data_IF_043919315179
#
_entry.id   IF_043919315179
#
_cell.length_a   1.000
_cell.length_b   1.000
_cell.length_c   1.000
_cell.angle_alpha   90.00
_cell.angle_beta   90.00
_cell.angle_gamma   90.00
#
_symmetry.space_group_name_H-M   'P 1'
#
loop_
_entity.id
_entity.type
_entity.pdbx_description
1 polymer ?
#
# COMPACT_ATOMS: atom_id res chain seq x y z
N UNK A 1 20.27 -16.56 -13.56
CA UNK A 1 19.88 -17.77 -12.75
C UNK A 1 19.33 -16.90 -11.50
N UNK A 2 17.64 -16.94 -11.37
CA UNK A 2 16.86 -16.25 -10.91
C UNK A 2 16.98 -17.15 -9.35
N UNK A 3 17.17 -16.85 -8.26
CA UNK A 3 17.51 -17.23 -6.98
C UNK A 3 16.48 -17.00 -6.33
N UNK A 4 15.46 -18.46 -6.38
CA UNK A 4 14.76 -19.34 -6.26
C UNK A 4 14.68 -18.98 -4.32
N UNK A 5 14.12 -17.94 -3.62
CA UNK A 5 13.62 -17.91 -2.47
C UNK A 5 14.17 -18.92 -1.46
N UNK A 6 15.38 -18.53 -0.40
CA UNK A 6 15.44 -18.85 0.45
C UNK A 6 14.22 -19.47 1.57
N UNK A 7 13.90 -20.71 1.02
CA UNK A 7 13.10 -20.92 2.03
C UNK A 7 14.06 -21.97 3.50
N UNK A 8 14.42 -21.32 4.20
CA UNK A 8 14.59 -22.01 5.66
C UNK A 8 13.45 -23.10 5.91
N UNK A 9 13.82 -24.30 5.18
CA UNK A 9 13.40 -25.81 5.19
C UNK A 9 12.27 -25.71 5.58
N UNK A 10 11.34 -26.66 4.40
CA UNK A 10 9.83 -27.32 4.38
C UNK A 10 9.00 -27.62 5.65
N UNK A 11 9.74 -28.12 6.80
CA UNK A 11 9.43 -28.24 8.14
C UNK A 11 9.21 -27.15 8.94
N UNK A 12 9.35 -26.12 8.84
CA UNK A 12 9.41 -25.08 9.42
C UNK A 12 8.23 -24.36 9.02
N UNK A 13 7.93 -24.09 7.47
CA UNK A 13 6.82 -23.80 6.76
C UNK A 13 5.35 -24.06 7.21
N UNK A 14 5.25 -24.94 7.59
CA UNK A 14 3.74 -25.83 8.04
C UNK A 14 3.24 -25.79 8.86
N UNK A 15 4.52 -25.49 10.38
CA UNK A 15 4.34 -25.64 11.73
C UNK A 15 3.66 -23.99 11.87
N UNK A 16 4.76 -22.97 10.99
CA UNK A 16 4.44 -21.73 11.51
C UNK A 16 3.42 -21.25 10.88
N UNK A 17 3.11 -21.64 9.44
CA UNK A 17 1.73 -21.38 9.02
C UNK A 17 0.25 -21.43 9.88
N UNK A 18 0.85 -22.78 10.57
CA UNK A 18 -0.69 -23.19 10.85
C UNK A 18 -1.05 -22.81 11.91
N UNK A 19 0.34 -21.52 13.20
CA UNK A 19 0.09 -21.49 14.21
C UNK A 19 -0.03 -19.71 13.88
N UNK A 20 0.20 -19.35 12.62
CA UNK A 20 -0.25 -17.75 12.31
C UNK A 20 -1.29 -17.88 11.69
N UNK A 21 -2.10 -18.76 11.38
CA UNK A 21 -3.12 -18.83 10.83
C UNK A 21 -4.80 -18.49 11.70
N UNK A 22 -4.25 -18.91 12.62
CA UNK A 22 -6.26 -19.26 13.74
C UNK A 22 -5.69 -18.46 14.73
N UNK A 23 -4.55 -17.38 15.34
CA UNK A 23 -4.58 -17.10 15.94
C UNK A 23 -4.83 -14.99 15.85
N UNK A 24 -5.54 -14.90 17.50
CA UNK A 24 -5.76 -13.79 17.44
C UNK A 24 -4.45 -12.40 17.74
N UNK A 25 -4.90 -11.56 16.68
CA UNK A 25 -3.27 -10.87 16.62
C UNK A 25 -3.83 -9.28 17.28
N UNK A 26 -3.17 -8.81 17.85
CA UNK A 26 -2.97 -7.32 18.99
C UNK A 26 -2.91 -6.33 17.33
N UNK A 27 -3.48 -5.49 16.77
CA UNK A 27 -2.60 -4.63 15.94
C UNK A 27 -1.63 -4.19 16.22
N UNK A 28 -0.21 -4.20 15.57
CA UNK A 28 1.00 -3.93 15.58
C UNK A 28 1.15 -2.56 16.02
N UNK A 29 1.46 -2.05 17.20
CA UNK A 29 2.09 -0.85 17.39
C UNK A 29 3.79 -0.14 16.45
N UNK A 30 3.76 -0.73 15.46
CA UNK A 30 5.38 -0.80 15.04
C UNK A 30 4.86 -0.56 12.97
N UNK A 31 5.87 0.85 12.73
CA UNK A 31 5.60 1.01 11.03
C UNK A 31 6.48 -0.28 10.47
N UNK A 32 5.98 -0.12 9.03
CA UNK A 32 6.18 -1.23 7.89
C UNK A 32 6.14 -0.36 6.75
N UNK A 33 7.37 -0.66 5.91
CA UNK A 33 8.06 0.10 5.35
C UNK A 33 8.70 -0.92 4.37
N UNK A 34 8.41 -0.53 2.77
CA UNK A 34 9.36 -2.10 1.74
C UNK A 34 9.97 -0.77 0.74
N UNK A 35 10.63 -1.17 0.54
CA UNK A 35 11.62 -0.13 -0.37
C UNK A 35 12.79 -1.46 -0.75
N UNK A 36 13.08 -1.19 -2.40
CA UNK A 36 14.21 -1.93 -2.91
C UNK A 36 14.23 -3.45 -2.66
N UNK A 37 13.33 -4.18 -2.57
CA UNK A 37 12.82 -5.70 -2.05
C UNK A 37 13.15 -5.96 -0.58
N UNK A 38 13.09 -4.86 0.25
CA UNK A 38 13.64 -5.02 1.41
C UNK A 38 12.21 -4.69 2.42
N UNK A 39 11.66 -5.13 3.61
CA UNK A 39 11.51 -4.86 4.37
C UNK A 39 11.71 -4.18 5.59
N UNK A 40 11.29 -2.98 6.47
CA UNK A 40 11.82 -2.56 7.78
C UNK A 40 10.78 -1.92 8.44
N UNK A 41 11.37 -2.56 10.04
CA UNK A 41 10.05 -2.53 10.78
C UNK A 41 10.44 -1.24 11.77
N UNK A 42 9.94 -0.56 12.26
CA UNK A 42 9.79 0.82 13.13
C UNK A 42 10.02 0.24 14.40
N UNK A 43 11.24 0.31 15.01
CA UNK A 43 11.26 -0.07 16.52
C UNK A 43 9.96 -0.70 16.73
N UNK A 44 10.63 -2.34 16.71
CA UNK A 44 10.02 -3.37 17.44
C UNK A 44 10.26 -3.95 18.80
N UNK A 45 10.57 -3.37 20.31
CA UNK A 45 11.30 -3.31 21.07
C UNK A 45 11.54 -4.44 22.03
N UNK A 46 10.57 -5.81 21.42
CA UNK A 46 10.09 -6.43 22.26
C UNK A 46 11.36 -7.54 21.83
N UNK A 47 12.69 -7.73 22.55
CA UNK A 47 13.29 -9.12 22.31
C UNK A 47 12.99 -10.14 22.90
N UNK A 48 12.37 -10.77 22.48
CA UNK A 48 11.96 -12.02 22.83
C UNK A 48 12.80 -12.93 22.51
N UNK A 49 13.42 -14.00 23.31
CA UNK A 49 14.12 -14.82 23.12
C UNK A 49 14.14 -16.07 21.78
N UNK A 50 12.65 -15.96 21.19
CA UNK A 50 12.58 -16.74 20.47
C UNK A 50 11.06 -16.06 19.60
N UNK A 51 11.91 -15.59 18.99
CA UNK A 51 10.86 -14.50 17.98
C UNK A 51 10.36 -15.32 16.56
N UNK A 52 9.38 -15.49 15.58
CA UNK A 52 9.33 -16.07 14.34
C UNK A 52 8.41 -14.84 13.51
N UNK A 53 8.77 -14.19 12.48
CA UNK A 53 8.35 -13.48 11.83
C UNK A 53 7.77 -14.15 10.42
N UNK A 54 6.74 -14.04 9.91
CA UNK A 54 5.94 -14.32 8.54
C UNK A 54 5.52 -12.95 7.78
N UNK A 55 5.92 -12.81 6.33
CA UNK A 55 5.82 -11.41 5.58
C UNK A 55 4.93 -12.40 4.62
N UNK A 56 3.87 -12.14 4.36
CA UNK A 56 2.47 -12.91 3.91
C UNK A 56 1.57 -11.92 3.10
N UNK A 57 1.15 -12.60 1.72
CA UNK A 57 -0.08 -11.69 1.08
C UNK A 57 -1.21 -11.82 2.04
N UNK A 58 -2.09 -10.38 1.84
CA UNK A 58 -3.38 -10.74 1.91
C UNK A 58 -4.38 -11.20 1.04
N UNK A 59 -5.75 -10.67 1.57
CA UNK A 59 -6.72 -11.22 0.86
C UNK A 59 -7.40 -9.99 -0.16
N UNK A 60 -7.64 -10.22 -1.76
CA UNK A 60 -7.82 -8.43 -2.47
C UNK A 60 -8.72 -7.82 -1.71
N UNK A 61 -9.24 -7.70 -0.69
CA UNK A 61 -9.71 -6.67 -0.05
C UNK A 61 -8.77 -6.33 0.62
N UNK A 62 -7.41 -6.65 0.60
CA UNK A 62 -6.45 -6.00 2.16
C UNK A 62 -6.64 -6.44 3.10
N UNK A 63 -7.79 -7.83 3.40
CA UNK A 63 -7.99 -8.39 4.88
C UNK A 63 -7.01 -9.45 4.93
N UNK A 64 -7.36 -9.69 5.81
CA UNK A 64 -6.22 -10.99 6.55
C UNK A 64 -6.30 -11.98 6.25
N UNK A 65 -5.22 -12.76 5.58
CA UNK A 65 -5.54 -14.58 5.18
C UNK A 65 -6.18 -15.17 6.18
N UNK A 66 -7.10 -15.77 6.14
CA UNK A 66 -7.88 -17.28 7.21
C UNK A 66 -6.91 -18.21 7.19
N UNK A 67 -5.83 -18.36 6.01
CA UNK A 67 -5.05 -19.89 6.30
C UNK A 67 -3.62 -18.95 5.28
N UNK A 68 -2.89 -19.54 6.01
CA UNK A 68 -1.47 -19.32 5.46
C UNK A 68 -1.10 -20.58 4.65
N UNK A 69 -0.30 -20.40 3.28
CA UNK A 69 0.19 -22.09 2.87
C UNK A 69 1.16 -21.35 2.34
N UNK A 70 1.62 -22.50 1.31
CA UNK A 70 3.52 -22.44 1.02
C UNK A 70 3.15 -20.91 -0.16
N UNK A 71 1.99 -20.72 -0.70
CA UNK A 71 1.89 -20.10 -1.84
C UNK A 71 2.21 -18.76 -1.54
N UNK A 72 1.61 -18.04 -0.42
CA UNK A 72 1.39 -16.89 -0.04
C UNK A 72 2.08 -16.44 0.91
N UNK A 73 3.12 -16.94 1.17
CA UNK A 73 4.41 -17.16 1.95
C UNK A 73 5.56 -16.72 1.22
N UNK A 74 5.85 -15.06 1.51
CA UNK A 74 7.09 -14.24 0.81
C UNK A 74 8.27 -14.19 1.53
N UNK A 75 8.57 -14.74 3.50
CA UNK A 75 9.34 -14.69 4.17
C UNK A 75 9.16 -15.30 5.11
N UNK A 76 9.78 -16.59 5.98
CA UNK A 76 9.87 -16.87 7.04
C UNK A 76 11.09 -16.07 7.76
N UNK A 77 10.99 -15.51 8.71
CA UNK A 77 12.74 -15.55 9.99
C UNK A 77 12.13 -16.24 11.29
N UNK A 78 12.98 -16.52 11.92
CA UNK A 78 13.31 -17.56 13.32
C UNK A 78 14.23 -16.84 13.60
N UNK A 79 14.38 -15.61 14.53
CA UNK A 79 15.95 -15.11 15.52
C UNK A 79 15.35 -14.99 16.38
N UNK A 80 16.16 -14.64 17.17
CA UNK A 80 15.99 -14.15 18.92
C UNK A 80 16.30 -12.78 18.94
N UNK A 81 15.35 -11.67 19.37
CA UNK A 81 15.53 -10.54 18.99
C UNK A 81 14.80 -10.23 18.05
N UNK A 82 15.23 -8.59 18.13
CA UNK A 82 14.37 -7.59 17.07
C UNK A 82 14.36 -7.43 15.57
N UNK A 83 13.11 -7.94 14.83
CA UNK A 83 13.20 -7.65 13.58
C UNK A 83 13.29 -6.37 12.66
N UNK A 84 14.35 -5.85 11.74
CA UNK A 84 14.52 -4.41 11.63
C UNK A 84 14.41 -4.64 10.49
N UNK A 85 15.41 -5.20 9.43
CA UNK A 85 15.47 -5.29 7.85
C UNK A 85 15.85 -6.38 7.69
N UNK A 86 14.69 -6.88 6.58
CA UNK A 86 13.82 -8.38 6.18
C UNK A 86 13.91 -8.39 4.96
N UNK A 87 15.18 -8.73 3.81
CA UNK A 87 14.88 -9.17 2.82
C UNK A 87 14.13 -9.76 2.72
N UNK A 88 13.11 -9.38 1.28
CA UNK A 88 12.35 -10.29 0.76
C UNK A 88 11.97 -10.66 -1.10
N UNK A 89 13.15 -9.61 -1.06
CA UNK A 89 13.03 -9.41 -3.36
C UNK A 89 12.23 -9.28 -3.57
N UNK A 90 12.23 -8.74 -5.18
CA UNK A 90 11.23 -8.02 -5.91
C UNK A 90 9.63 -8.77 -5.24
N UNK A 91 8.51 -7.94 -4.66
CA UNK A 91 7.07 -8.16 -4.72
C UNK A 91 6.45 -8.21 -5.66
N UNK A 92 5.69 -8.33 -6.03
CA UNK A 92 4.30 -7.05 -7.32
C UNK A 92 3.74 -6.25 -6.22
N UNK A 93 2.53 -5.53 -7.13
CA UNK A 93 1.99 -4.87 -6.49
C UNK A 93 0.70 -4.84 -5.99
N UNK A 94 0.52 -4.72 -4.36
CA UNK A 94 -0.44 -5.17 -3.24
C UNK A 94 -0.45 -4.51 -1.59
N UNK A 95 -1.04 -5.53 -1.42
CA UNK A 95 -0.89 -5.11 0.11
C UNK A 95 -0.26 -6.70 0.69
N UNK A 96 0.14 -6.35 1.77
CA UNK A 96 1.29 -7.72 2.59
C UNK A 96 1.07 -7.07 3.94
N UNK A 97 1.28 -8.30 4.52
CA UNK A 97 1.41 -8.35 5.99
C UNK A 97 2.51 -9.01 6.97
N UNK A 98 2.78 -8.69 7.85
CA UNK A 98 3.93 -8.73 8.49
C UNK A 98 3.32 -9.52 9.82
N UNK A 99 3.65 -11.04 10.10
CA UNK A 99 3.27 -11.23 11.32
C UNK A 99 4.18 -11.88 12.44
N UNK A 100 4.24 -11.22 13.53
CA UNK A 100 5.63 -11.58 14.61
C UNK A 100 5.04 -11.75 15.69
N UNK A 101 5.45 -12.69 16.12
CA UNK A 101 5.10 -13.90 17.49
C UNK A 101 6.17 -14.27 18.21
N UNK A 102 6.21 -13.88 19.73
CA UNK A 102 7.35 -14.43 20.42
C UNK A 102 7.41 -13.52 21.73
N UNK A 103 6.81 -14.27 22.68
CA UNK A 103 6.90 -13.69 24.55
C UNK A 103 5.53 -13.96 24.45
N UNK A 104 4.70 -14.79 24.27
CA UNK A 104 2.45 -15.10 24.56
C UNK A 104 2.30 -14.37 23.74
N UNK A 105 2.65 -13.26 22.95
CA UNK A 105 1.47 -12.26 22.02
C UNK A 105 2.02 -12.53 21.15
N UNK A 106 0.94 -11.90 20.10
CA UNK A 106 1.22 -11.58 18.42
C UNK A 106 0.64 -10.52 17.49
N UNK A 107 1.54 -9.89 17.11
CA UNK A 107 1.58 -8.38 16.50
C UNK A 107 1.12 -8.64 14.83
N UNK A 108 0.26 -7.81 14.42
CA UNK A 108 0.81 -7.73 12.95
C UNK A 108 0.90 -6.27 12.30
N UNK A 109 1.11 -5.83 11.44
CA UNK A 109 0.44 -4.74 10.42
C UNK A 109 0.89 -5.09 9.13
N UNK A 110 0.42 -4.21 8.04
CA UNK A 110 0.20 -4.09 6.82
C UNK A 110 1.29 -3.29 6.12
N UNK A 111 1.94 -3.44 4.98
CA UNK A 111 2.17 -2.58 4.06
C UNK A 111 2.06 -2.79 2.56
N UNK A 112 2.20 -1.63 1.64
CA UNK A 112 1.82 -2.03 0.48
C UNK A 112 3.39 -2.06 -0.57
N UNK A 113 3.22 -2.59 -1.31
CA UNK A 113 3.97 -2.16 -2.82
C UNK A 113 3.17 -2.27 -3.57
N UNK A 114 4.38 -1.05 -4.87
CA UNK A 114 3.48 -0.56 -5.63
C UNK A 114 2.25 0.56 -5.33
N UNK A 115 2.08 0.76 -4.40
CA UNK A 115 1.16 1.64 -3.70
C UNK A 115 1.97 2.64 -3.51
N UNK A 116 3.00 3.10 -3.13
CA UNK A 116 3.87 4.25 -3.17
C UNK A 116 4.36 4.55 -4.34
N UNK A 117 3.86 4.27 -5.89
CA UNK A 117 4.06 4.97 -6.70
C UNK A 117 3.41 6.24 -7.04
N UNK A 118 4.11 7.26 -7.10
CA UNK A 118 3.58 8.56 -7.93
C UNK A 118 2.65 7.89 -9.16
N UNK A 119 1.58 8.05 -9.18
CA UNK A 119 1.17 7.96 -10.39
C UNK A 119 1.55 8.85 -11.29
N UNK A 120 1.81 8.28 -12.44
CA UNK A 120 2.01 9.53 -13.77
C UNK A 120 0.91 10.47 -14.25
N UNK A 121 -0.36 10.45 -13.27
CA UNK A 121 -1.24 11.32 -13.27
C UNK A 121 -1.35 12.34 -12.19
N UNK A 122 -1.08 13.57 -13.20
CA UNK A 122 -0.99 14.84 -12.61
C UNK A 122 -2.12 14.82 -11.95
N UNK A 123 -1.94 15.80 -10.98
CA UNK A 123 -3.17 16.21 -10.03
C UNK A 123 -4.02 17.50 -11.11
N UNK A 124 -5.40 16.96 -11.60
CA UNK A 124 -6.07 18.12 -12.27
C UNK A 124 -6.07 17.52 -13.80
N UNK A 125 -5.39 16.67 -13.90
CA UNK A 125 -5.41 15.99 -15.05
C UNK A 125 -6.67 14.40 -15.28
N UNK A 126 -8.09 14.84 -15.56
CA UNK A 126 -8.78 14.29 -14.83
C UNK A 126 -9.29 13.14 -16.62
N UNK A 127 -8.67 13.29 -17.63
CA UNK A 127 -9.06 12.76 -18.51
C UNK A 127 -7.62 11.83 -19.59
N UNK A 128 -6.73 12.09 -18.34
CA UNK A 128 -5.26 11.38 -18.24
C UNK A 128 -4.50 11.54 -19.65
N UNK A 129 -4.62 12.69 -20.57
CA UNK A 129 -3.64 13.13 -21.71
C UNK A 129 -2.65 13.86 -21.66
N UNK A 130 -2.51 14.00 -20.40
CA UNK A 130 -1.23 14.61 -19.40
C UNK A 130 -1.47 15.72 -19.49
N UNK A 131 -2.43 16.72 -20.04
CA UNK A 131 -2.25 18.05 -20.47
C UNK A 131 -3.30 18.64 -19.51
N UNK A 132 -3.76 19.22 -18.57
CA UNK A 132 -4.78 20.10 -17.19
C UNK A 132 -5.06 21.20 -18.16
N UNK A 133 -6.62 20.86 -18.76
CA UNK A 133 -7.01 21.96 -19.72
C UNK A 133 -8.68 21.65 -19.07
N UNK A 134 -9.47 22.52 -20.42
CA UNK A 134 -11.30 22.54 -19.88
C UNK A 134 -12.11 21.65 -19.97
N UNK A 135 -11.35 20.23 -20.27
CA UNK A 135 -11.87 19.27 -20.67
C UNK A 135 -11.79 18.41 -19.05
N UNK A 136 -10.71 18.54 -18.93
CA UNK A 136 -10.42 17.72 -17.46
C UNK A 136 -11.78 18.51 -16.33
N UNK A 137 -11.97 19.98 -16.54
CA UNK A 137 -12.56 20.22 -16.02
C UNK A 137 -14.71 19.68 -16.44
N UNK A 138 -14.30 19.70 -17.49
CA UNK A 138 -15.61 18.78 -17.87
C UNK A 138 -16.13 17.77 -17.45
N UNK A 139 -14.99 17.15 -17.05
CA UNK A 139 -14.78 15.62 -16.31
C UNK A 139 -15.65 16.14 -15.26
N UNK A 140 -15.39 16.51 -14.05
CA UNK A 140 -15.30 17.15 -12.98
C UNK A 140 -17.13 17.14 -12.79
N UNK A 141 -17.08 18.44 -13.75
CA UNK A 141 -19.00 18.95 -13.45
C UNK A 141 -19.87 17.33 -14.12
N UNK A 142 -19.79 16.77 -15.17
CA UNK A 142 -20.15 15.68 -15.18
C UNK A 142 -20.28 14.48 -14.42
N UNK A 143 -19.50 14.34 -13.76
CA UNK A 143 -19.32 13.69 -12.21
C UNK A 143 -20.12 14.17 -11.15
N UNK A 144 -20.14 15.61 -10.92
CA UNK A 144 -20.92 16.60 -10.27
C UNK A 144 -22.61 16.06 -10.97
N UNK A 145 -22.76 16.32 -11.56
CA UNK A 145 -24.27 16.18 -11.99
C UNK A 145 -24.58 14.90 -12.26
N UNK A 146 -23.69 13.87 -11.93
CA UNK A 146 -23.97 12.87 -11.93
C UNK A 146 -24.53 11.89 -13.58
N UNK A 147 -23.82 12.97 -14.34
CA UNK A 147 -23.88 12.48 -16.36
C UNK A 147 -22.61 11.48 -16.12
N UNK A 148 -21.40 11.23 -15.53
CA UNK A 148 -20.65 10.39 -15.68
C UNK A 148 -19.89 10.12 -14.17
N UNK A 149 -18.75 9.16 -13.81
CA UNK A 149 -18.37 8.65 -12.70
C UNK A 149 -17.09 8.65 -12.82
N UNK A 150 -16.67 8.92 -11.72
CA UNK A 150 -14.89 9.09 -12.04
C UNK A 150 -14.44 8.16 -10.09
N UNK A 151 -13.81 7.36 -11.00
CA UNK A 151 -12.89 6.48 -9.83
C UNK A 151 -11.96 6.30 -10.05
N UNK A 152 -10.91 5.83 -9.03
CA UNK A 152 -9.63 5.57 -8.97
C UNK A 152 -8.69 6.75 -9.10
N UNK A 153 -7.90 6.88 -10.21
CA UNK A 153 -6.93 7.56 -10.52
C UNK A 153 -7.73 8.79 -11.31
N UNK A 154 -9.00 8.46 -11.88
CA UNK A 154 -9.92 9.75 -12.56
C UNK A 154 -10.13 10.85 -10.94
N UNK A 155 -11.12 9.83 -10.26
CA UNK A 155 -11.59 10.40 -9.10
C UNK A 155 -10.37 11.55 -7.94
N UNK A 156 -9.20 10.84 -8.17
CA UNK A 156 -7.96 11.02 -7.36
C UNK A 156 -7.29 12.38 -7.88
N UNK A 157 -7.58 12.50 -9.01
CA UNK A 157 -6.44 13.42 -10.31
C UNK A 157 -7.96 15.16 -10.05
N UNK A 158 -8.86 14.25 -9.75
CA UNK A 158 -9.87 15.59 -10.12
C UNK A 158 -10.11 16.04 -8.74
N UNK A 159 -9.89 15.24 -7.73
CA UNK A 159 -9.67 16.10 -5.82
C UNK A 159 -8.63 16.85 -5.44
N UNK A 160 -8.49 18.37 -6.31
CA UNK A 160 -7.38 18.93 -5.98
C UNK A 160 -7.41 19.78 -5.28
N UNK A 161 -8.28 19.68 -4.61
CA UNK A 161 -8.62 20.53 -2.80
C UNK A 161 -7.76 19.58 -2.12
N UNK A 162 -7.98 18.00 -1.81
CA UNK A 162 -7.99 16.73 -1.45
C UNK A 162 -9.10 17.26 -0.26
N UNK A 163 -10.13 17.55 -0.68
CA UNK A 163 -11.22 17.54 0.20
C UNK A 163 -11.96 15.88 0.20
N UNK A 164 -11.74 15.47 -0.26
CA UNK A 164 -12.17 13.81 -0.40
C UNK A 164 -13.53 13.51 -1.39
N UNK A 165 -14.03 14.79 -1.53
CA UNK A 165 -14.69 15.07 -2.43
C UNK A 165 -14.80 15.79 -4.02
N UNK A 166 -15.14 15.20 -4.86
CA UNK A 166 -14.95 15.65 -6.16
C UNK A 166 -16.78 16.61 -6.15
N UNK A 167 -16.29 18.26 -6.23
CA UNK A 167 -17.79 19.21 -6.93
C UNK A 167 -17.20 20.04 -7.63
N UNK A 168 -17.60 21.23 -8.02
CA UNK A 168 -17.72 22.77 -8.49
C UNK A 168 -16.12 23.05 -8.20
N UNK A 169 -15.65 22.78 -6.75
CA UNK A 169 -14.82 23.91 -6.58
C UNK A 169 -13.79 23.16 -6.86
N UNK A 170 -13.61 21.99 -6.91
CA UNK A 170 -12.35 21.36 -7.86
C UNK A 170 -12.08 21.58 -9.52
N UNK A 171 -13.34 21.80 -9.89
CA UNK A 171 -13.37 22.10 -11.53
C UNK A 171 -13.24 23.89 -11.73
N UNK A 172 -13.53 24.44 -10.50
CA UNK A 172 -12.94 25.94 -10.53
C UNK A 172 -11.40 25.90 -10.40
N UNK A 173 -10.83 24.81 -9.75
CA UNK A 173 -9.29 25.56 -9.48
C UNK A 173 -8.54 24.92 -10.96
N UNK A 174 -8.94 23.37 -11.28
CA UNK A 174 -8.32 23.01 -12.83
C UNK A 174 -9.02 24.39 -13.81
N UNK A 175 -10.07 24.58 -13.34
CA UNK A 175 -10.19 26.36 -15.10
C UNK A 175 -9.54 27.49 -14.48
N UNK A 176 -9.13 27.24 -12.93
CA UNK A 176 -8.07 28.35 -12.34
C UNK A 176 -6.77 28.47 -12.85
N UNK A 177 -5.91 27.11 -12.91
CA UNK A 177 -4.98 26.98 -13.46
C UNK A 177 -4.59 26.78 -14.64
N UNK A 178 -5.88 26.58 -15.38
CA UNK A 178 -5.58 26.53 -17.19
C UNK A 178 -5.52 28.02 -17.42
N UNK A 179 -5.97 28.99 -16.90
CA UNK A 179 -5.70 30.53 -17.67
C UNK A 179 -4.67 31.39 -16.39
N UNK A 180 -4.14 30.46 -15.72
CA UNK A 180 -2.94 31.22 -14.82
C UNK A 180 -3.05 32.26 -13.63
N UNK A 181 -4.60 31.46 -13.05
CA UNK A 181 -4.36 32.28 -11.81
C UNK A 181 -4.86 31.47 -10.34
N UNK A 182 -4.72 30.55 -10.20
CA UNK A 182 -3.84 29.33 -9.06
C UNK A 182 -2.76 28.96 -9.12
N UNK A 183 -2.11 28.47 -7.54
CA UNK A 183 -1.21 27.75 -7.76
C UNK A 183 -1.91 26.24 -6.87
N UNK A 184 -2.49 25.95 -6.65
CA UNK A 184 -3.37 24.51 -6.11
C UNK A 184 -2.92 23.85 -6.84
N UNK A 185 -2.71 23.87 -7.81
CA UNK A 185 -1.98 22.89 -9.01
C UNK A 185 -0.88 23.51 -9.65
N UNK A 186 -0.09 22.59 -10.01
CA UNK A 186 1.17 23.13 -10.15
C UNK A 186 1.83 22.97 -11.76
N UNK A 187 1.20 21.61 -12.36
CA UNK A 187 1.38 21.10 -13.55
C UNK A 187 2.19 19.66 -13.82
N UNK A 188 2.97 19.63 -11.92
CA UNK A 188 4.25 18.67 -12.12
C UNK A 188 3.44 17.95 -10.80
N UNK A 189 2.84 18.33 -10.39
CA UNK A 189 2.31 17.43 -8.67
C UNK A 189 1.65 16.27 -9.45
N UNK A 190 1.82 14.41 -8.94
CA UNK A 190 1.26 13.39 -9.22
C UNK A 190 0.09 13.62 -8.40
N UNK A 191 -0.82 12.64 -8.49
CA UNK A 191 -1.35 11.75 -7.65
C UNK A 191 -0.99 10.75 -6.75
N UNK A 192 -1.60 11.23 -5.50
CA UNK A 192 -0.99 9.62 -4.57
C UNK A 192 -1.75 8.34 -4.84
N UNK A 193 -0.99 6.96 -5.39
CA UNK A 193 -2.02 5.83 -5.18
C UNK A 193 -2.34 5.23 -4.00
#
# INVERSE_FOLDING_TARGET
MKLKKLLIASAVVAAVAGAMSTAAFAEGDFDVTYEDGTVTLGAYTEIATDNTMVIVDTAEDGSRLSEINEENIHQINQQAGAYTVIPVGELEDGTYEVRIGGDGNLYSATFTVGGGGESTRLLGDVTGDGEINTLDSGEILSHYTGRGVLEGDDFKAADVNKSNSVDTLDSGEVLSYYVGRTSVIDGVTTISQ
#
